data_IF_854369896135
#
_entry.id   IF_854369896135
#
_cell.length_a   1.000
_cell.length_b   1.000
_cell.length_c   1.000
_cell.angle_alpha   90.00
_cell.angle_beta   90.00
_cell.angle_gamma   90.00
#
_symmetry.space_group_name_H-M   'P 1'
#
loop_
_entity.id
_entity.type
_entity.pdbx_description
1 polymer ?
#
# COMPACT_ATOMS: atom_id res chain seq x y z
N UNK A 1 34.66 8.14 -3.63
CA UNK A 1 33.99 7.77 -2.46
C UNK A 1 32.71 8.62 -2.55
N UNK A 2 31.70 8.05 -3.01
CA UNK A 2 30.57 9.11 -3.10
C UNK A 2 29.67 8.35 -1.68
N UNK A 3 29.60 10.04 -1.38
CA UNK A 3 28.93 10.31 0.15
C UNK A 3 27.77 9.68 0.19
N UNK A 4 27.76 9.08 1.80
CA UNK A 4 26.50 8.27 2.06
C UNK A 4 25.33 9.15 2.07
N UNK A 5 24.47 9.44 0.96
CA UNK A 5 23.22 10.36 1.89
C UNK A 5 23.04 10.31 3.62
N UNK A 6 22.84 12.38 3.64
CA UNK A 6 22.90 12.27 5.59
C UNK A 6 21.09 12.09 5.71
N UNK A 7 20.25 12.03 4.36
CA UNK A 7 18.87 12.16 4.52
C UNK A 7 18.47 10.84 3.49
N UNK A 8 17.14 10.51 3.92
CA UNK A 8 16.24 9.22 3.16
C UNK A 8 15.95 8.52 3.99
N UNK A 9 15.38 7.84 3.18
CA UNK A 9 14.52 6.37 3.22
C UNK A 9 15.69 5.28 4.16
N UNK A 10 15.13 4.40 5.45
CA UNK A 10 16.24 3.51 5.97
C UNK A 10 15.63 2.46 5.12
N UNK A 11 16.98 1.96 4.90
CA UNK A 11 17.18 0.40 3.92
C UNK A 11 16.79 -0.39 5.03
N UNK A 12 16.81 -2.12 4.43
CA UNK A 12 16.81 -3.04 5.33
C UNK A 12 17.72 -3.34 6.24
N UNK A 13 19.17 -2.86 6.20
CA UNK A 13 20.10 -3.05 7.32
C UNK A 13 19.96 -2.43 8.13
N UNK A 14 19.71 -0.63 7.85
CA UNK A 14 19.07 -0.27 8.92
C UNK A 14 17.71 -0.13 10.07
N UNK A 15 16.93 -1.03 9.22
CA UNK A 15 15.81 -1.60 10.23
C UNK A 15 15.58 -2.95 11.40
N UNK A 16 16.83 -3.44 10.74
CA UNK A 16 17.67 -4.86 11.21
C UNK A 16 18.33 -3.89 12.76
N UNK A 17 18.88 -3.32 12.45
CA UNK A 17 19.56 -2.19 13.41
C UNK A 17 18.87 -1.54 14.37
N UNK A 18 17.70 -1.00 14.01
CA UNK A 18 16.75 -0.96 14.72
C UNK A 18 15.98 -1.52 16.02
N UNK A 19 15.96 -2.70 15.39
CA UNK A 19 15.25 -3.76 15.96
C UNK A 19 16.25 -4.70 16.73
N UNK A 20 17.72 -4.32 16.41
CA UNK A 20 18.74 -4.99 17.57
C UNK A 20 18.71 -4.24 18.52
N UNK A 21 19.16 -2.72 18.50
CA UNK A 21 19.18 -1.66 19.09
C UNK A 21 17.67 -1.41 20.30
N UNK A 22 17.03 -2.11 20.07
CA UNK A 22 15.23 -2.02 20.73
C UNK A 22 14.67 -0.57 20.30
N UNK A 23 14.93 -0.09 19.08
CA UNK A 23 14.01 1.08 18.70
C UNK A 23 12.63 0.62 18.27
N UNK A 24 12.72 -0.42 17.92
CA UNK A 24 11.67 -1.71 17.56
C UNK A 24 11.32 -2.63 18.11
N UNK A 25 10.42 -2.71 18.72
CA UNK A 25 10.10 -4.07 19.84
C UNK A 25 8.86 -4.80 19.70
N UNK A 26 8.91 -6.09 19.42
CA UNK A 26 8.08 -6.82 19.72
C UNK A 26 7.49 -7.77 20.42
N UNK A 27 6.18 -8.87 20.62
CA UNK A 27 6.46 -9.81 21.55
C UNK A 27 4.88 -10.68 20.91
N UNK A 28 5.85 -11.52 19.60
CA UNK A 28 6.84 -12.32 19.68
C UNK A 28 7.68 -11.95 18.86
N UNK A 29 8.85 -11.53 18.98
CA UNK A 29 9.83 -11.01 18.21
C UNK A 29 9.71 -10.92 16.86
N UNK A 30 10.17 -9.63 15.95
CA UNK A 30 10.28 -9.49 14.96
C UNK A 30 11.11 -10.42 14.06
N UNK A 31 10.47 -11.01 12.97
CA UNK A 31 10.98 -11.82 12.32
C UNK A 31 11.38 -11.74 10.91
N UNK A 32 12.50 -12.02 10.47
CA UNK A 32 13.20 -11.55 9.47
C UNK A 32 12.47 -11.70 8.03
N UNK A 33 11.64 -12.09 8.02
CA UNK A 33 10.85 -12.13 6.71
C UNK A 33 9.57 -11.11 6.65
N UNK A 34 9.70 -10.40 7.88
CA UNK A 34 8.94 -9.04 7.95
C UNK A 34 9.76 -7.85 7.23
N UNK A 35 10.19 -7.68 7.22
CA UNK A 35 11.92 -6.79 6.98
C UNK A 35 12.10 -6.71 5.43
N UNK A 36 11.05 -5.74 4.52
CA UNK A 36 11.06 -5.56 3.63
C UNK A 36 12.60 -4.12 3.08
N UNK A 37 12.88 -4.49 2.02
CA UNK A 37 14.11 -3.55 1.72
C UNK A 37 13.62 -2.01 1.78
N UNK A 38 12.45 -1.50 2.28
CA UNK A 38 12.99 -0.01 2.68
C UNK A 38 11.54 -0.29 3.48
N UNK A 39 10.89 -1.45 3.90
CA UNK A 39 9.49 -0.92 4.79
C UNK A 39 9.81 -2.51 5.66
N UNK A 40 8.59 -2.02 6.94
CA UNK A 40 8.33 -3.68 7.91
C UNK A 40 6.93 -3.81 7.68
N UNK A 41 6.73 -5.30 7.79
CA UNK A 41 5.34 -5.46 8.22
C UNK A 41 4.65 -5.59 9.49
N UNK A 42 4.29 -4.49 9.66
CA UNK A 42 3.21 -4.87 11.01
C UNK A 42 2.08 -5.56 11.48
N UNK A 43 2.09 -6.06 12.56
CA UNK A 43 1.02 -7.44 12.44
C UNK A 43 0.32 -6.96 13.72
N UNK A 44 -1.15 -8.06 13.32
CA UNK A 44 -1.92 -7.63 14.66
C UNK A 44 -1.95 -8.58 15.79
N UNK A 45 -2.23 -7.67 16.85
CA UNK A 45 -2.03 -8.42 18.04
C UNK A 45 -3.50 -9.11 18.77
N UNK A 46 -3.58 -9.44 19.88
CA UNK A 46 -4.54 -10.61 20.57
C UNK A 46 -5.81 -10.05 20.42
N UNK A 47 -6.00 -8.75 20.51
CA UNK A 47 -7.34 -7.63 20.41
C UNK A 47 -7.58 -7.05 19.70
N UNK A 48 -9.01 -7.09 19.04
CA UNK A 48 -9.82 -6.18 17.85
C UNK A 48 -11.13 -5.36 19.17
N UNK A 49 -11.17 -4.31 18.79
CA UNK A 49 -12.02 -3.03 19.53
C UNK A 49 -12.88 -3.09 18.31
N UNK A 50 -14.20 -3.54 18.25
CA UNK A 50 -15.27 -3.07 17.76
C UNK A 50 -15.95 -1.40 17.84
N UNK A 51 -15.78 -0.32 16.76
CA UNK A 51 -16.27 0.77 17.18
C UNK A 51 -17.19 1.10 16.37
N UNK A 52 -17.74 2.66 16.91
CA UNK A 52 -18.58 3.20 16.85
C UNK A 52 -18.57 3.60 15.32
N UNK A 53 -17.54 4.80 15.77
CA UNK A 53 -16.94 5.50 14.22
C UNK A 53 -15.33 5.23 14.37
N UNK A 54 -14.79 5.90 13.47
CA UNK A 54 -13.13 6.31 13.23
C UNK A 54 -12.74 7.27 14.06
N UNK A 55 -11.35 7.83 14.72
CA UNK A 55 -11.38 8.69 15.07
C UNK A 55 -9.38 9.26 15.52
N UNK A 56 -9.25 10.76 15.44
CA UNK A 56 -8.08 11.34 15.46
C UNK A 56 -7.75 10.88 17.23
N UNK A 57 -6.58 10.68 17.71
CA UNK A 57 -6.58 10.79 18.91
C UNK A 57 -5.04 11.84 19.07
N UNK A 58 -5.21 13.43 18.79
CA UNK A 58 -4.41 14.43 19.03
C UNK A 58 -4.71 14.88 20.52
N UNK A 59 -5.79 15.13 20.80
CA UNK A 59 -5.91 15.37 22.35
C UNK A 59 -5.81 14.89 23.46
N UNK A 60 -5.55 13.27 23.67
CA UNK A 60 -5.29 12.68 24.17
C UNK A 60 -4.98 10.93 23.80
N UNK A 61 -3.95 10.56 24.86
CA UNK A 61 -3.68 9.14 24.35
C UNK A 61 -4.76 7.64 24.02
N UNK A 62 -4.75 6.78 23.15
CA UNK A 62 -5.76 5.89 22.79
C UNK A 62 -6.20 5.37 23.58
N UNK A 63 -5.04 4.44 24.59
CA UNK A 63 -5.75 4.29 26.01
C UNK A 63 -6.85 4.60 26.19
N UNK A 64 -6.90 5.77 26.53
CA UNK A 64 -7.88 6.70 28.14
C UNK A 64 -9.45 6.56 26.79
N UNK A 65 -9.50 6.26 25.28
CA UNK A 65 -10.20 5.83 24.60
C UNK A 65 -10.76 4.07 24.58
N UNK A 66 -10.06 3.10 24.99
CA UNK A 66 -10.01 2.27 25.22
C UNK A 66 -10.87 1.38 26.15
N UNK A 67 -11.06 2.20 27.39
CA UNK A 67 -11.76 1.60 28.67
C UNK A 67 -13.28 1.48 28.25
N UNK A 68 -13.39 -0.27 28.35
CA UNK A 68 -14.93 -0.43 27.79
C UNK A 68 -15.87 -0.47 29.34
N UNK A 69 -15.99 0.85 29.71
CA UNK A 69 -16.80 0.86 31.03
C UNK A 69 -18.64 1.12 30.39
N UNK A 70 -18.95 -0.33 31.48
CA UNK A 70 -20.07 -0.48 30.83
C UNK A 70 -21.32 0.35 31.59
N UNK A 71 -22.62 0.01 30.39
CA UNK A 71 -23.48 1.11 30.17
C UNK A 71 -23.63 2.33 29.67
N UNK A 72 -22.74 3.40 29.99
CA UNK A 72 -22.48 4.34 29.19
C UNK A 72 -21.13 5.40 29.47
N UNK A 73 -20.03 4.96 29.62
CA UNK A 73 -18.75 5.70 29.84
C UNK A 73 -17.45 5.82 29.00
N UNK A 74 -18.01 4.69 27.59
CA UNK A 74 -16.75 5.36 26.87
C UNK A 74 -17.96 5.46 25.72
N UNK A 75 -17.83 6.43 24.42
CA UNK A 75 -18.93 6.05 23.54
C UNK A 75 -18.05 5.86 22.36
N UNK A 76 -17.46 4.97 22.68
CA UNK A 76 -16.67 4.71 21.29
C UNK A 76 -16.69 2.96 21.16
N UNK A 77 -16.38 2.02 21.65
CA UNK A 77 -16.04 0.95 22.42
C UNK A 77 -17.08 0.54 22.06
N UNK A 78 -17.79 -0.40 21.23
CA UNK A 78 -19.00 -1.56 21.51
C UNK A 78 -18.82 -2.89 21.62
N UNK A 79 -17.60 -3.68 21.52
CA UNK A 79 -17.08 -4.98 22.12
C UNK A 79 -15.76 -5.13 22.03
N UNK A 80 -14.93 -5.70 22.67
CA UNK A 80 -13.74 -6.68 22.15
C UNK A 80 -14.26 -7.84 21.63
N UNK A 81 -12.54 -8.44 21.04
CA UNK A 81 -12.89 -9.14 20.10
C UNK A 81 -11.45 -10.29 20.28
N UNK A 82 -11.37 -11.44 20.30
CA UNK A 82 -10.30 -12.33 20.65
C UNK A 82 -9.49 -12.48 19.04
N UNK A 83 -8.71 -12.53 18.36
CA UNK A 83 -8.10 -12.15 17.69
C UNK A 83 -6.98 -13.27 17.09
N UNK A 84 -6.86 -14.18 18.24
CA UNK A 84 -5.52 -15.37 18.75
C UNK A 84 -5.90 -16.61 17.59
N UNK A 85 -7.45 -17.05 17.95
CA UNK A 85 -7.53 -18.44 17.11
C UNK A 85 -8.52 -17.66 15.89
N UNK A 86 -8.14 -16.39 15.28
CA UNK A 86 -8.79 -15.59 14.53
C UNK A 86 -10.30 -15.10 14.29
N UNK A 87 -10.87 -14.08 14.19
CA UNK A 87 -12.01 -13.37 14.21
C UNK A 87 -12.37 -12.98 13.05
N UNK A 88 -13.78 -12.61 12.76
CA UNK A 88 -14.32 -12.38 11.26
C UNK A 88 -14.51 -10.73 11.39
N UNK A 89 -13.69 -9.67 10.89
CA UNK A 89 -14.18 -8.48 10.70
C UNK A 89 -15.41 -8.10 9.13
N UNK A 90 -16.14 -7.47 9.43
CA UNK A 90 -17.44 -7.67 8.87
C UNK A 90 -17.58 -6.61 8.11
N UNK A 91 -18.29 -6.73 7.12
CA UNK A 91 -17.79 -5.14 5.73
C UNK A 91 -18.67 -3.73 6.67
N UNK A 92 -17.64 -2.62 6.11
CA UNK A 92 -18.58 -1.51 6.53
C UNK A 92 -18.40 -1.61 8.10
N UNK A 93 -17.85 -1.75 9.14
CA UNK A 93 -17.76 -1.53 10.76
C UNK A 93 -15.93 -1.21 10.91
N UNK A 94 -15.87 -0.63 11.77
CA UNK A 94 -14.70 -0.14 12.00
C UNK A 94 -13.86 -0.66 13.21
N UNK A 95 -12.85 -1.28 12.99
CA UNK A 95 -12.11 -2.05 14.28
C UNK A 95 -11.00 -1.30 14.26
N UNK A 96 -10.50 -1.66 15.58
CA UNK A 96 -9.03 -1.05 15.82
C UNK A 96 -8.19 -2.05 16.70
N UNK A 97 -7.34 -2.35 16.06
CA UNK A 97 -6.18 -3.51 16.48
C UNK A 97 -5.22 -2.87 17.29
N UNK A 98 -4.55 -2.96 18.26
CA UNK A 98 -3.36 -2.83 18.77
C UNK A 98 -2.05 -3.82 18.17
N UNK A 99 -1.70 -3.04 17.67
CA UNK A 99 -0.01 -4.05 16.61
C UNK A 99 0.64 -4.88 17.89
N UNK A 100 1.78 -5.28 17.43
CA UNK A 100 2.38 -6.33 18.27
C UNK A 100 3.82 -5.25 18.01
N UNK A 101 4.00 -4.79 17.32
CA UNK A 101 5.28 -3.55 17.39
C UNK A 101 4.75 -2.59 18.10
N UNK A 102 5.99 -2.12 18.78
CA UNK A 102 6.47 -0.64 19.94
C UNK A 102 7.50 -0.02 19.08
N UNK A 103 7.24 1.26 19.15
CA UNK A 103 8.43 2.26 19.06
C UNK A 103 8.98 2.80 19.96
N UNK A 104 9.97 3.23 19.90
CA UNK A 104 11.16 4.18 20.49
C UNK A 104 11.96 4.63 19.50
N UNK A 105 11.42 5.64 18.54
CA UNK A 105 12.25 6.41 17.55
C UNK A 105 13.41 7.31 18.01
N UNK A 106 14.37 7.33 17.66
CA UNK A 106 15.46 8.97 17.72
C UNK A 106 14.48 9.59 16.98
N UNK A 107 14.89 10.99 17.61
CA UNK A 107 14.57 12.58 17.67
C UNK A 107 14.84 12.49 16.02
N UNK A 108 15.50 12.19 15.33
CA UNK A 108 16.10 12.54 13.98
C UNK A 108 14.46 11.02 13.09
N UNK A 109 14.20 10.17 13.60
CA UNK A 109 13.62 9.49 12.77
C UNK A 109 12.16 9.52 12.74
N UNK A 110 11.53 9.76 11.59
CA UNK A 110 10.22 9.85 11.53
C UNK A 110 9.72 8.68 10.72
N UNK A 111 8.33 8.18 10.79
CA UNK A 111 7.81 7.33 9.48
C UNK A 111 6.55 7.39 8.95
N UNK A 112 6.12 6.65 7.98
CA UNK A 112 4.86 6.58 7.11
C UNK A 112 4.67 5.46 7.25
N UNK A 113 2.91 4.93 7.51
CA UNK A 113 2.71 3.96 7.22
C UNK A 113 1.63 3.68 6.18
N UNK A 114 1.39 2.54 5.60
CA UNK A 114 0.77 2.25 4.23
C UNK A 114 0.08 0.93 4.32
N UNK A 115 -1.26 0.72 3.94
CA UNK A 115 -1.41 -0.89 3.39
C UNK A 115 -0.49 -1.50 2.30
N UNK A 116 -0.38 -2.83 2.58
CA UNK A 116 0.17 -4.00 2.17
C UNK A 116 -0.62 -3.91 0.75
N UNK A 117 -0.03 -4.52 -0.24
CA UNK A 117 -1.15 -4.14 -1.58
C UNK A 117 -1.89 -5.44 -1.31
N UNK A 118 -1.62 -6.69 -1.04
CA UNK A 118 -2.52 -7.46 -0.77
C UNK A 118 -3.81 -7.06 -0.15
N UNK A 119 -3.91 -6.47 0.92
CA UNK A 119 -5.06 -5.71 2.16
C UNK A 119 -5.66 -4.52 0.75
N UNK A 120 -4.88 -3.76 0.10
CA UNK A 120 -5.61 -2.92 -0.88
C UNK A 120 -6.31 -3.66 -2.02
N UNK A 121 -6.03 -5.03 -2.51
CA UNK A 121 -6.71 -5.63 -3.79
C UNK A 121 -8.08 -6.56 -2.93
N UNK A 122 -8.27 -5.97 -1.41
CA UNK A 122 -9.55 -6.78 -0.63
C UNK A 122 -9.92 -6.05 -0.79
N UNK A 123 -10.07 -4.57 -1.27
CA UNK A 123 -10.60 -3.67 -0.26
C UNK A 123 -10.59 -3.68 0.84
N UNK A 124 -9.61 -3.47 1.77
CA UNK A 124 -9.92 -3.45 3.52
C UNK A 124 -8.80 -2.02 3.47
N UNK A 125 -9.82 -1.14 3.93
CA UNK A 125 -9.10 0.27 4.55
C UNK A 125 -8.50 -0.04 5.91
N UNK A 126 -7.13 0.45 5.95
CA UNK A 126 -6.43 0.57 7.31
C UNK A 126 -6.31 1.65 7.64
N UNK A 127 -5.54 2.16 8.35
CA UNK A 127 -4.94 3.38 9.02
C UNK A 127 -4.10 3.06 10.35
N UNK A 128 -2.90 3.73 10.09
CA UNK A 128 -2.00 3.24 11.39
C UNK A 128 -2.04 4.50 12.13
N UNK A 129 -2.30 4.15 13.90
CA UNK A 129 -2.13 5.46 14.43
C UNK A 129 -1.59 5.12 15.65
N UNK A 130 -1.30 5.99 16.76
CA UNK A 130 -0.04 6.72 17.05
C UNK A 130 -1.13 7.59 17.91
N UNK A 131 -0.83 7.81 19.59
CA UNK A 131 -0.79 8.77 20.63
C UNK A 131 -0.06 9.43 20.42
N UNK A 132 -1.05 10.99 20.43
CA UNK A 132 -1.01 12.73 20.74
C UNK A 132 -0.24 12.70 19.11
N UNK A 133 -1.49 12.21 17.97
CA UNK A 133 -1.14 12.85 16.38
C UNK A 133 -2.31 12.84 15.93
N UNK A 134 -2.04 14.16 14.87
CA UNK A 134 -3.13 14.55 14.09
C UNK A 134 -3.66 13.92 12.84
N UNK A 135 -2.28 12.70 12.67
CA UNK A 135 -2.53 12.07 11.20
C UNK A 135 -2.57 10.73 11.36
N UNK A 136 -3.27 10.24 10.62
CA UNK A 136 -3.28 9.11 10.22
C UNK A 136 -2.05 8.66 8.95
N UNK A 137 -1.36 7.38 9.76
CA UNK A 137 -0.22 6.74 8.79
C UNK A 137 1.03 7.62 9.07
N UNK A 138 1.17 8.47 9.55
CA UNK A 138 2.34 9.73 10.20
C UNK A 138 2.80 9.41 11.32
N UNK A 139 4.17 8.98 11.64
CA UNK A 139 4.81 8.76 13.03
C UNK A 139 5.68 9.99 13.23
N UNK A 140 5.53 10.89 14.21
CA UNK A 140 6.26 11.78 14.23
C UNK A 140 7.22 11.38 14.75
N UNK A 141 8.34 12.38 14.58
CA UNK A 141 10.16 12.25 14.94
C UNK A 141 10.05 12.17 16.70
N UNK A 142 10.80 10.63 16.95
CA UNK A 142 11.36 10.75 17.98
C UNK A 142 9.78 9.78 18.57
N UNK A 143 9.23 9.37 18.10
CA UNK A 143 8.05 8.64 18.79
C UNK A 143 8.22 7.84 19.34
N UNK A 144 7.46 7.29 20.70
CA UNK A 144 7.74 6.38 21.66
C UNK A 144 6.69 5.65 22.02
N UNK A 145 6.32 4.81 21.96
CA UNK A 145 4.44 4.54 22.46
C UNK A 145 3.88 3.43 21.31
N UNK A 146 2.88 2.54 21.75
CA UNK A 146 2.30 1.91 20.97
C UNK A 146 1.77 2.36 19.47
N UNK A 147 1.72 1.06 18.75
CA UNK A 147 1.35 1.34 17.28
C UNK A 147 -0.28 0.61 17.69
N UNK A 148 -1.53 1.56 16.66
CA UNK A 148 -2.62 0.97 16.54
C UNK A 148 -2.81 0.73 15.03
N UNK A 149 -3.57 -0.29 14.41
CA UNK A 149 -4.06 -0.30 13.28
C UNK A 149 -5.79 -0.05 13.14
N UNK A 150 -6.44 0.68 12.56
CA UNK A 150 -7.83 0.99 12.34
C UNK A 150 -7.80 -0.10 10.83
N UNK A 151 -8.48 -0.56 10.89
CA UNK A 151 -9.26 -1.99 9.81
C UNK A 151 -10.25 -1.54 9.90
N UNK A 152 -10.52 -1.28 7.99
CA UNK A 152 -12.36 -1.05 7.86
C UNK A 152 -12.13 -2.09 6.70
N UNK A 153 -12.97 -3.78 6.57
CA UNK A 153 -13.34 -3.98 5.80
C UNK A 153 -14.72 -4.05 4.66
N UNK A 154 -14.47 -2.90 3.50
CA UNK A 154 -15.05 -2.49 2.11
C UNK A 154 -15.59 -3.63 1.57
N UNK A 155 -15.27 -3.76 0.85
CA UNK A 155 -15.98 -5.08 -0.21
C UNK A 155 -16.16 -6.34 0.35
N UNK A 156 -15.52 -7.02 0.99
CA UNK A 156 -15.32 -8.21 1.45
C UNK A 156 -15.14 -8.46 2.99
N UNK A 157 -15.86 -9.55 3.69
CA UNK A 157 -16.05 -9.47 4.98
C UNK A 157 -14.53 -10.49 4.99
N UNK A 158 -13.60 -10.29 6.28
CA UNK A 158 -12.40 -10.72 6.89
C UNK A 158 -11.88 -11.71 7.48
N UNK A 159 -11.80 -12.23 7.76
CA UNK A 159 -11.04 -13.86 8.85
C UNK A 159 -9.64 -13.45 8.98
N UNK A 160 -9.38 -12.74 10.12
CA UNK A 160 -7.97 -12.04 10.84
C UNK A 160 -7.71 -13.12 11.65
N UNK A 161 -6.39 -13.14 12.20
CA UNK A 161 -5.57 -13.85 13.20
C UNK A 161 -4.24 -12.70 13.54
N UNK A 162 -4.22 -13.10 15.04
CA UNK A 162 -2.80 -12.13 15.88
C UNK A 162 -1.52 -12.88 14.81
N UNK A 163 -0.72 -12.16 14.79
CA UNK A 163 0.62 -11.96 13.76
C UNK A 163 0.40 -11.93 12.24
N UNK A 164 -0.67 -11.52 12.30
CA UNK A 164 -0.89 -11.40 10.38
C UNK A 164 -0.88 -9.66 10.03
N UNK A 165 -0.10 -9.90 8.94
CA UNK A 165 -0.32 -8.33 8.49
C UNK A 165 -0.51 -7.89 7.40
N UNK A 166 -1.44 -6.42 7.72
CA UNK A 166 -2.44 -6.23 6.67
C UNK A 166 -1.53 -4.81 6.28
N UNK A 167 -0.57 -3.86 7.38
CA UNK A 167 0.23 -2.78 6.80
C UNK A 167 1.25 -2.67 7.13
N UNK A 168 1.96 -1.64 7.05
CA UNK A 168 3.53 -1.86 6.61
C UNK A 168 3.97 -0.32 6.82
N UNK A 169 5.08 0.19 7.59
CA UNK A 169 5.88 0.92 8.01
C UNK A 169 7.49 1.60 7.41
N UNK A 170 7.35 2.87 7.08
CA UNK A 170 8.05 2.74 6.28
C UNK A 170 9.04 4.05 7.44
N UNK A 171 10.31 4.03 7.46
CA UNK A 171 11.38 5.30 8.03
C UNK A 171 11.77 5.90 7.44
N UNK A 172 11.79 7.60 7.71
CA UNK A 172 12.32 8.73 7.10
C UNK A 172 13.23 9.18 7.81
N UNK A 173 14.52 9.83 7.21
CA UNK A 173 15.90 10.68 8.56
C UNK A 173 16.05 11.93 7.04
N UNK A 174 15.22 12.91 7.95
CA UNK A 174 15.31 14.50 6.91
C UNK A 174 14.50 14.22 5.73
N UNK A 175 14.92 14.95 4.48
CA UNK A 175 14.02 14.87 3.56
C UNK A 175 14.49 13.73 2.74
N UNK A 176 13.55 13.33 2.28
CA UNK A 176 13.78 12.14 1.24
C UNK A 176 13.51 12.55 -0.21
N UNK A 177 11.90 13.20 -0.34
CA UNK A 177 12.10 13.14 -1.32
C UNK A 177 12.85 13.89 -2.59
N UNK A 178 12.50 13.12 -4.16
CA UNK A 178 13.06 13.36 -5.34
C UNK A 178 12.46 14.97 -5.88
N UNK A 179 12.83 15.42 -6.54
CA UNK A 179 12.43 17.00 -7.25
C UNK A 179 12.20 16.02 -8.29
N UNK A 180 11.03 17.20 -9.13
CA UNK A 180 10.70 16.88 -10.45
C UNK A 180 12.01 16.86 -11.58
N UNK A 181 13.29 18.12 -11.63
CA UNK A 181 14.26 18.17 -12.22
C UNK A 181 15.23 17.27 -11.81
N UNK A 182 15.30 16.24 -11.22
CA UNK A 182 15.70 14.99 -10.40
C UNK A 182 15.43 14.03 -10.99
N UNK A 183 14.23 14.05 -11.31
CA UNK A 183 13.57 12.44 -11.75
C UNK A 183 13.44 12.44 -13.42
N UNK A 184 13.36 13.79 -13.98
CA UNK A 184 13.58 14.14 -15.23
C UNK A 184 15.30 13.65 -15.76
N UNK A 185 16.20 13.75 -15.00
CA UNK A 185 17.66 13.54 -14.81
C UNK A 185 17.93 12.28 -14.76
N UNK A 186 17.23 11.64 -14.03
CA UNK A 186 16.98 10.07 -13.75
C UNK A 186 16.45 9.15 -15.05
N UNK A 187 15.14 9.67 -15.15
CA UNK A 187 14.68 9.03 -16.63
C UNK A 187 15.34 9.45 -17.61
N UNK A 188 16.12 10.70 -17.84
CA UNK A 188 17.02 10.69 -19.29
C UNK A 188 18.40 9.37 -19.02
N UNK A 189 18.81 9.31 -18.05
CA UNK A 189 19.71 8.50 -17.81
C UNK A 189 19.86 6.69 -18.23
N UNK A 190 18.73 6.56 -17.47
CA UNK A 190 17.77 5.46 -16.79
C UNK A 190 16.34 5.13 -17.03
N UNK A 191 15.96 5.05 -17.85
CA UNK A 191 14.50 5.34 -18.32
C UNK A 191 13.48 4.55 -16.92
N UNK A 192 12.88 5.61 -16.29
CA UNK A 192 11.98 5.03 -15.03
C UNK A 192 10.49 4.42 -15.68
N UNK A 193 10.21 4.93 -16.95
CA UNK A 193 8.82 4.34 -17.25
C UNK A 193 9.01 3.89 -18.74
N UNK A 194 8.25 2.64 -19.26
CA UNK A 194 8.58 2.36 -20.44
C UNK A 194 6.78 2.17 -20.93
N UNK A 195 6.68 2.13 -22.39
CA UNK A 195 5.39 1.36 -22.69
C UNK A 195 5.17 0.30 -22.72
N UNK A 196 4.08 -0.07 -22.11
CA UNK A 196 3.19 -1.23 -21.96
C UNK A 196 2.92 -1.94 -23.40
N UNK A 197 4.06 -2.56 -23.93
CA UNK A 197 4.07 -2.52 -25.62
C UNK A 197 5.13 -3.88 -25.87
N UNK A 198 5.34 -4.74 -26.85
CA UNK A 198 5.94 -5.92 -27.16
C UNK A 198 7.92 -5.68 -26.95
N UNK A 199 7.72 -4.26 -27.62
CA UNK A 199 9.09 -3.60 -27.75
C UNK A 199 9.52 -2.84 -26.17
N UNK A 200 8.56 -2.77 -25.18
CA UNK A 200 9.03 -1.90 -24.00
C UNK A 200 9.95 -0.96 -24.14
N UNK A 201 9.97 0.14 -25.13
CA UNK A 201 10.45 0.82 -25.28
C UNK A 201 10.46 2.35 -24.02
N UNK A 202 11.61 2.76 -23.38
CA UNK A 202 11.25 3.96 -22.53
C UNK A 202 10.48 4.92 -23.20
N UNK A 203 9.34 5.82 -22.22
CA UNK A 203 9.27 7.19 -22.50
C UNK A 203 9.83 7.97 -23.36
N UNK A 204 10.17 8.82 -24.09
CA UNK A 204 10.24 10.20 -24.79
C UNK A 204 9.87 11.35 -23.50
N UNK A 205 10.62 12.26 -23.39
CA UNK A 205 10.54 13.41 -22.51
C UNK A 205 9.27 14.30 -22.59
N UNK A 206 8.76 14.18 -24.17
CA UNK A 206 7.64 14.85 -23.80
C UNK A 206 6.30 14.03 -23.34
N UNK A 207 6.16 13.10 -23.22
CA UNK A 207 5.46 11.84 -22.63
C UNK A 207 5.70 12.06 -20.88
N UNK A 208 6.98 11.67 -20.62
CA UNK A 208 7.01 12.10 -19.07
C UNK A 208 6.99 13.40 -18.22
N UNK A 209 5.36 13.18 -17.91
CA UNK A 209 4.94 13.93 -17.11
C UNK A 209 5.56 14.11 -15.29
N UNK A 210 5.98 14.82 -14.76
CA UNK A 210 6.57 14.88 -13.55
C UNK A 210 5.95 16.50 -12.71
N UNK A 211 5.01 16.16 -11.98
CA UNK A 211 4.88 17.63 -10.84
C UNK A 211 4.45 17.21 -9.66
N UNK A 212 5.41 17.40 -8.78
CA UNK A 212 5.96 16.63 -7.22
C UNK A 212 5.63 15.19 -7.18
N UNK A 213 5.84 14.50 -8.06
CA UNK A 213 5.65 12.97 -8.77
C UNK A 213 5.46 12.68 -9.34
N UNK A 214 5.78 11.18 -10.25
CA UNK A 214 5.48 11.19 -11.76
C UNK A 214 3.79 10.64 -12.05
N UNK A 215 3.43 11.04 -12.90
CA UNK A 215 2.34 10.54 -13.56
C UNK A 215 2.31 9.35 -14.34
N UNK A 216 0.85 8.65 -13.88
CA UNK A 216 1.02 7.47 -14.66
C UNK A 216 -0.47 7.60 -15.29
N UNK A 217 -0.76 6.81 -16.67
CA UNK A 217 -2.10 7.18 -17.16
C UNK A 217 -2.88 5.32 -16.82
N UNK A 218 -4.21 5.16 -17.28
CA UNK A 218 -5.36 4.04 -17.00
C UNK A 218 -4.89 3.27 -17.99
N UNK A 219 -4.54 2.24 -18.21
CA UNK A 219 -5.14 1.28 -19.32
C UNK A 219 -6.21 0.27 -19.31
N UNK A 220 -6.94 0.72 -20.44
CA UNK A 220 -8.56 -0.04 -20.65
C UNK A 220 -7.91 -0.63 -21.88
N UNK A 221 -7.20 -0.87 -22.63
CA UNK A 221 -7.17 -1.37 -23.33
C UNK A 221 -6.45 -3.30 -23.34
N UNK A 222 -5.82 -3.41 -22.36
CA UNK A 222 -5.49 -4.46 -21.52
C UNK A 222 -4.54 -5.41 -23.08
N UNK A 223 -4.10 -4.83 -23.95
CA UNK A 223 -3.60 -5.14 -25.51
C UNK A 223 -2.09 -6.28 -25.05
N UNK A 224 -1.44 -6.15 -24.07
CA UNK A 224 -0.71 -6.73 -23.41
C UNK A 224 -1.33 -8.45 -23.02
N UNK A 225 -2.38 -8.87 -22.41
CA UNK A 225 -2.78 -9.50 -21.72
C UNK A 225 -3.62 -10.68 -23.16
N UNK A 226 -2.32 -11.90 -23.42
CA UNK A 226 -2.96 -12.99 -24.05
C UNK A 226 -4.53 -13.67 -23.72
N UNK A 227 -5.32 -13.54 -24.59
CA UNK A 227 -6.62 -13.99 -25.03
C UNK A 227 -7.85 -13.52 -23.86
N UNK A 228 -7.69 -12.85 -22.55
CA UNK A 228 -8.52 -12.66 -21.82
C UNK A 228 -9.49 -11.09 -22.29
N UNK A 229 -8.87 -10.57 -23.02
CA UNK A 229 -9.89 -9.08 -22.79
C UNK A 229 -10.10 -8.71 -21.71
N UNK A 230 -9.97 -9.00 -20.89
CA UNK A 230 -9.77 -8.34 -19.19
C UNK A 230 -9.37 -7.47 -19.39
N UNK A 231 -9.62 -5.72 -18.78
CA UNK A 231 -9.33 -4.98 -18.80
C UNK A 231 -8.90 -4.60 -17.11
N UNK A 232 -9.97 -5.34 -15.89
CA UNK A 232 -9.95 -5.29 -14.55
C UNK A 232 -10.92 -6.24 -13.93
N UNK A 233 -11.15 -5.82 -12.63
CA UNK A 233 -12.15 -6.56 -11.92
C UNK A 233 -12.83 -5.71 -11.36
N UNK A 234 -14.32 -5.90 -10.89
CA UNK A 234 -15.06 -5.50 -10.00
C UNK A 234 -15.41 -5.92 -8.83
N UNK A 235 -15.20 -5.83 -7.77
CA UNK A 235 -15.86 -7.22 -6.36
C UNK A 235 -17.09 -7.01 -6.88
N UNK A 236 -17.72 -7.95 -6.23
CA UNK A 236 -18.76 -8.83 -6.30
C UNK A 236 -19.39 -7.99 -5.16
N UNK A 237 -20.86 -7.66 -4.49
CA UNK A 237 -21.26 -6.65 -3.51
C UNK A 237 -20.92 -8.10 -2.50
N UNK A 238 -21.74 -9.34 -2.71
CA UNK A 238 -22.02 -10.62 -2.17
C UNK A 238 -21.17 -11.13 -2.10
N UNK A 239 -20.55 -12.12 -1.01
CA UNK A 239 -19.51 -13.11 -0.97
C UNK A 239 -19.40 -14.02 -0.10
N UNK A 240 -18.63 -15.05 0.20
CA UNK A 240 -17.76 -15.75 1.72
C UNK A 240 -17.13 -14.99 2.23
N UNK A 241 -16.57 -15.62 3.33
CA UNK A 241 -15.66 -14.87 4.02
C UNK A 241 -14.07 -14.82 3.75
N UNK A 242 -13.58 -14.11 3.33
CA UNK A 242 -11.95 -14.66 2.77
C UNK A 242 -10.76 -13.99 4.21
N UNK A 243 -10.53 -15.94 4.04
CA UNK A 243 -9.55 -16.01 5.52
C UNK A 243 -8.43 -16.15 4.81
N UNK A 244 -7.48 -14.96 5.54
CA UNK A 244 -6.24 -14.50 5.49
C UNK A 244 -5.10 -15.29 5.38
N UNK A 245 -5.55 -16.70 6.02
CA UNK A 245 -4.69 -17.37 6.33
C UNK A 245 -4.27 -18.20 4.89
N UNK A 246 -5.74 -18.22 3.86
CA UNK A 246 -5.62 -19.20 3.09
C UNK A 246 -5.27 -18.75 1.68
N UNK A 247 -3.70 -18.69 1.64
CA UNK A 247 -3.26 -18.06 0.02
C UNK A 247 -3.65 -19.43 -0.93
N UNK A 248 -4.08 -18.77 -2.08
CA UNK A 248 -4.43 -19.28 -3.41
C UNK A 248 -5.19 -20.40 -3.33
N UNK A 249 -6.56 -20.31 -2.25
CA UNK A 249 -7.97 -21.30 -2.51
C UNK A 249 -8.99 -20.71 -2.96
N UNK A 250 -9.53 -19.28 -2.91
CA UNK A 250 -10.71 -19.11 -3.02
C UNK A 250 -10.58 -18.92 -4.91
N UNK A 251 -11.65 -19.41 -5.24
CA UNK A 251 -11.78 -19.33 -7.21
C UNK A 251 -12.43 -17.86 -7.27
N UNK A 252 -11.75 -16.72 -8.15
CA UNK A 252 -11.34 -15.67 -8.44
C UNK A 252 -13.17 -14.63 -8.70
N UNK A 253 -13.64 -15.83 -9.69
CA UNK A 253 -15.20 -15.81 -10.33
C UNK A 253 -16.17 -15.82 -9.10
N UNK A 254 -16.12 -16.18 -7.84
CA UNK A 254 -16.77 -16.03 -6.62
C UNK A 254 -16.39 -14.93 -6.15
N UNK A 255 -15.93 -14.02 -6.52
CA UNK A 255 -15.82 -12.49 -5.34
C UNK A 255 -15.54 -11.54 -6.51
N UNK A 256 -15.04 -11.54 -7.64
CA UNK A 256 -15.11 -10.37 -8.41
C UNK A 256 -15.76 -11.13 -9.95
N UNK A 257 -15.79 -9.84 -10.73
CA UNK A 257 -16.73 -9.65 -12.01
C UNK A 257 -15.41 -9.33 -12.51
N UNK A 258 -15.18 -9.94 -14.04
CA UNK A 258 -13.87 -9.52 -14.80
C UNK A 258 -14.74 -8.45 -15.84
N UNK A 259 -13.91 -7.49 -16.35
CA UNK A 259 -14.37 -6.43 -16.98
C UNK A 259 -13.31 -6.43 -18.27
N UNK A 260 -14.31 -5.94 -19.27
CA UNK A 260 -13.84 -6.34 -20.60
C UNK A 260 -13.34 -5.19 -21.51
N UNK A 261 -12.58 -5.17 -22.06
CA UNK A 261 -12.76 -4.08 -23.47
C UNK A 261 -13.78 -3.50 -23.78
N UNK A 262 -14.24 -2.28 -23.42
CA UNK A 262 -15.11 -1.74 -23.89
C UNK A 262 -14.75 -1.35 -25.62
N UNK A 263 -15.78 -1.17 -26.39
CA UNK A 263 -15.57 -0.79 -28.01
C UNK A 263 -15.24 0.31 -28.27
N UNK A 264 -15.50 1.16 -27.31
CA UNK A 264 -14.84 2.81 -27.41
C UNK A 264 -13.44 3.09 -26.02
N UNK A 265 -12.41 1.85 -25.63
CA UNK A 265 -11.57 1.85 -25.01
C UNK A 265 -12.05 3.09 -23.83
N UNK A 266 -13.08 2.58 -23.04
CA UNK A 266 -13.59 3.37 -21.63
C UNK A 266 -14.14 2.34 -20.93
N UNK A 267 -14.27 2.80 -19.24
CA UNK A 267 -14.86 2.54 -18.84
C UNK A 267 -15.68 3.12 -17.67
N UNK A 268 -17.09 3.31 -17.72
CA UNK A 268 -18.26 3.86 -16.11
C UNK A 268 -17.39 3.26 -14.96
N UNK A 269 -17.28 3.85 -14.24
CA UNK A 269 -16.99 3.87 -12.29
C UNK A 269 -18.34 4.20 -12.12
N UNK A 270 -18.72 3.04 -11.22
CA UNK A 270 -19.94 3.28 -10.84
C UNK A 270 -19.98 3.77 -8.94
N UNK A 271 -20.31 4.40 -8.30
CA UNK A 271 -20.21 5.01 -6.98
C UNK A 271 -20.06 3.57 -6.23
N UNK A 272 -19.15 3.97 -5.42
CA UNK A 272 -19.09 2.91 -4.20
C UNK A 272 -18.83 1.43 -4.54
N UNK A 273 -18.39 0.94 -5.70
CA UNK A 273 -17.83 -0.10 -6.61
C UNK A 273 -16.71 0.05 -6.61
N UNK A 274 -15.73 -1.50 -6.52
CA UNK A 274 -14.18 -1.47 -6.07
C UNK A 274 -13.38 -1.56 -7.02
N UNK A 275 -12.91 -1.28 -7.94
CA UNK A 275 -12.17 -1.97 -9.22
C UNK A 275 -11.03 -2.19 -8.62
N UNK A 276 -10.23 -3.46 -9.77
CA UNK A 276 -9.06 -3.54 -9.78
C UNK A 276 -8.32 -2.92 -11.37
N UNK A 277 -7.95 -2.48 -11.57
CA UNK A 277 -7.35 -2.02 -12.90
C UNK A 277 -5.74 -1.63 -12.75
N UNK A 278 -5.06 -1.41 -14.16
CA UNK A 278 -3.61 -1.43 -14.17
C UNK A 278 -3.02 -0.23 -14.68
N UNK A 279 -1.58 0.54 -14.81
CA UNK A 279 -1.41 1.33 -15.44
C UNK A 279 -0.79 0.94 -16.64
N UNK A 280 -1.02 1.89 -17.30
CA UNK A 280 -0.84 1.83 -18.85
C UNK A 280 0.99 2.14 -19.31
N UNK A 281 1.67 2.30 -18.21
CA UNK A 281 3.09 2.58 -18.08
C UNK A 281 3.69 1.48 -17.29
N UNK A 282 4.70 1.19 -18.02
CA UNK A 282 5.65 0.14 -16.51
C UNK A 282 6.45 0.89 -16.15
N UNK A 283 6.62 0.36 -14.51
CA UNK A 283 7.30 1.72 -13.70
C UNK A 283 9.00 0.96 -13.29
N UNK A 284 10.02 1.41 -12.98
CA UNK A 284 10.98 0.88 -12.38
C UNK A 284 11.55 1.63 -11.27
N UNK A 285 11.21 1.44 -10.57
CA UNK A 285 12.24 1.78 -9.17
C UNK A 285 13.94 1.41 -8.57
N UNK A 286 14.95 2.23 -9.02
CA UNK A 286 16.16 1.94 -9.03
C UNK A 286 16.97 1.66 -7.32
N UNK A 287 17.55 0.81 -7.55
CA UNK A 287 17.95 0.14 -6.26
C UNK A 287 18.68 1.36 -5.10
N UNK A 288 18.97 2.59 -5.46
CA UNK A 288 18.85 3.55 -4.31
C UNK A 288 17.25 4.15 -4.31
N UNK A 289 16.39 4.33 -4.78
CA UNK A 289 15.11 4.70 -4.46
C UNK A 289 14.22 3.85 -4.18
N UNK A 290 12.78 4.66 -3.21
CA UNK A 290 12.14 3.90 -3.42
C UNK A 290 10.93 4.99 -3.91
N UNK A 291 9.77 4.30 -3.86
CA UNK A 291 8.45 5.12 -3.96
C UNK A 291 7.02 4.76 -3.19
N UNK A 292 6.12 5.60 -3.62
CA UNK A 292 4.65 5.83 -3.17
C UNK A 292 3.64 6.52 -3.94
N UNK A 293 2.77 5.23 -4.17
CA UNK A 293 1.67 6.25 -4.93
C UNK A 293 1.05 6.90 -3.89
N UNK A 294 0.52 8.27 -4.29
CA UNK A 294 -0.39 9.17 -3.97
C UNK A 294 -1.40 9.39 -4.91
N UNK A 295 -2.28 9.77 -4.18
CA UNK A 295 -3.88 10.03 -4.99
C UNK A 295 -3.43 11.67 -6.00
N UNK A 296 -4.26 11.44 -6.41
CA UNK A 296 -3.89 12.79 -7.82
C UNK A 296 -5.64 13.35 -7.16
N UNK A 297 -5.57 14.22 -6.20
CA UNK A 297 -6.60 15.13 -5.40
C UNK A 297 -7.10 16.26 -5.72
N UNK A 298 -6.43 16.78 -6.86
CA UNK A 298 -6.45 18.45 -6.97
C UNK A 298 -7.21 18.56 -8.09
N UNK A 299 -7.76 17.81 -9.06
CA UNK A 299 -8.84 17.90 -10.20
C UNK A 299 -9.66 17.10 -10.78
N UNK A 300 -9.61 15.78 -9.91
CA UNK A 300 -10.76 14.55 -9.56
C UNK A 300 -11.32 14.41 -8.79
N UNK A 301 -12.09 15.88 -8.20
CA UNK A 301 -12.52 15.72 -7.18
C UNK A 301 -13.77 14.22 -6.92
N UNK A 302 -14.27 13.22 -7.65
CA UNK A 302 -14.99 12.27 -7.37
C UNK A 302 -13.90 10.83 -7.20
N UNK A 303 -12.88 10.99 -7.88
CA UNK A 303 -12.10 9.51 -7.79
C UNK A 303 -10.67 9.85 -6.90
N UNK A 304 -11.09 8.78 -6.19
CA UNK A 304 -9.72 8.36 -5.17
C UNK A 304 -9.37 7.28 -5.49
N UNK A 305 -7.44 7.04 -5.74
CA UNK A 305 -7.09 5.92 -5.99
C UNK A 305 -6.95 5.72 -3.83
N UNK A 306 -7.52 4.44 -3.87
CA UNK A 306 -7.78 3.85 -2.32
C UNK A 306 -6.35 3.04 -2.68
N UNK A 307 -6.16 2.83 -1.05
CA UNK A 307 -4.58 1.96 -0.42
C UNK A 307 -3.54 2.99 -1.44
N UNK A 308 -3.01 4.03 -2.03
CA UNK A 308 -1.74 4.00 -2.03
C UNK A 308 -0.98 3.40 -1.14
N UNK A 309 0.18 2.78 -1.83
CA UNK A 309 1.06 1.93 -1.64
C UNK A 309 2.55 2.10 -1.97
N UNK A 310 3.24 1.20 -0.88
CA UNK A 310 4.89 1.44 -0.89
C UNK A 310 5.26 0.36 -2.59
N UNK A 311 5.97 1.50 -2.71
CA UNK A 311 6.84 0.26 -4.17
C UNK A 311 8.16 -0.07 -2.91
N UNK A 312 8.85 -0.93 -3.00
CA UNK A 312 10.16 -1.18 -2.27
C UNK A 312 11.40 -1.03 -3.53
N UNK A 313 12.28 -0.84 -3.25
CA UNK A 313 13.71 -1.07 -4.22
C UNK A 313 13.90 -1.80 -5.25
N UNK A 314 14.21 -1.79 -6.00
CA UNK A 314 14.28 -3.10 -7.21
C UNK A 314 12.98 -3.41 -8.03
N UNK A 315 12.21 -2.66 -7.74
CA UNK A 315 10.35 -2.81 -8.18
C UNK A 315 10.52 -2.53 -9.64
N UNK A 316 10.28 -3.83 -10.21
CA UNK A 316 10.10 -3.50 -12.22
C UNK A 316 11.38 -2.86 -12.51
N UNK A 317 12.70 -3.12 -11.62
CA UNK A 317 13.99 -3.13 -12.03
C UNK A 317 15.31 -3.92 -12.41
N UNK A 318 14.70 -5.35 -11.38
CA UNK A 318 15.63 -6.48 -11.43
C UNK A 318 16.54 -5.84 -10.51
N UNK A 319 17.56 -6.74 -10.59
CA UNK A 319 19.23 -6.79 -9.60
C UNK A 319 20.06 -5.83 -10.17
N UNK A 320 20.14 -5.72 -11.66
CA UNK A 320 20.83 -4.90 -11.76
C UNK A 320 20.50 -3.87 -12.90
N UNK A 321 18.94 -3.85 -13.03
CA UNK A 321 18.14 -2.98 -14.42
C UNK A 321 17.77 -3.65 -15.45
N UNK A 322 18.00 -4.64 -15.68
CA UNK A 322 17.30 -5.65 -16.61
C UNK A 322 15.66 -6.07 -16.61
N UNK A 323 15.20 -5.39 -16.02
CA UNK A 323 13.77 -5.14 -16.19
C UNK A 323 13.04 -4.41 -16.65
N UNK A 324 12.46 -4.12 -17.71
CA UNK A 324 11.84 -2.80 -18.15
C UNK A 324 10.44 -2.37 -17.68
N UNK A 325 10.60 -2.31 -16.55
CA UNK A 325 9.51 -2.06 -15.35
C UNK A 325 8.69 -3.31 -15.62
N UNK A 326 7.52 -2.39 -14.51
CA UNK A 326 6.16 -3.71 -14.21
C UNK A 326 4.93 -2.70 -14.30
N UNK A 327 3.88 -3.14 -14.57
CA UNK A 327 2.72 -2.24 -14.39
C UNK A 327 2.38 -2.46 -12.93
N UNK A 328 2.12 -0.93 -12.82
CA UNK A 328 1.01 -1.03 -11.96
C UNK A 328 -0.22 -1.32 -11.64
N UNK A 329 -0.67 -1.86 -10.63
CA UNK A 329 -1.83 -2.56 -10.25
C UNK A 329 -2.57 -1.12 -9.17
N UNK A 330 -3.63 -0.79 -9.61
CA UNK A 330 -4.72 -0.22 -9.04
C UNK A 330 -6.00 -0.25 -8.39
N UNK A 331 -6.06 0.25 -7.25
CA UNK A 331 -7.04 -0.08 -6.39
C UNK A 331 -7.80 1.32 -6.48
N UNK A 332 -9.02 1.02 -7.22
CA UNK A 332 -9.92 2.34 -7.55
C UNK A 332 -11.20 2.40 -6.99
N UNK A 333 -11.94 3.39 -6.02
CA UNK A 333 -13.02 3.43 -6.09
C UNK A 333 -13.69 4.81 -6.23
N UNK A 334 -14.84 5.47 -6.87
CA UNK A 334 -15.49 6.10 -7.13
C UNK A 334 -16.43 6.57 -5.81
N UNK A 335 -16.56 7.81 -5.32
CA UNK A 335 -17.76 8.30 -4.14
C UNK A 335 -19.02 8.73 -4.49
N UNK A 336 -18.91 9.58 -5.15
CA UNK A 336 -20.12 10.76 -5.23
C UNK A 336 -21.20 10.29 -6.40
N UNK A 337 -20.43 10.33 -7.62
CA UNK A 337 -21.06 9.96 -8.93
C UNK A 337 -20.46 9.06 -9.67
N UNK A 338 -21.18 8.31 -11.12
CA UNK A 338 -20.46 7.46 -11.86
C UNK A 338 -19.73 8.58 -12.72
N UNK A 339 -18.17 8.01 -12.84
CA UNK A 339 -17.65 8.33 -13.37
C UNK A 339 -16.92 7.68 -14.79
N UNK A 340 -16.72 8.47 -15.99
CA UNK A 340 -16.09 7.85 -17.57
C UNK A 340 -15.04 7.95 -17.12
N UNK A 341 -14.19 6.90 -17.28
CA UNK A 341 -12.63 7.30 -18.11
C UNK A 341 -12.45 6.67 -19.78
N UNK A 342 -11.32 7.24 -19.99
CA UNK A 342 -11.07 6.58 -21.16
C UNK A 342 -9.38 6.15 -21.01
N UNK A 343 -9.24 5.19 -21.90
CA UNK A 343 -7.70 4.58 -21.99
C UNK A 343 -6.87 6.01 -22.20
N UNK A 344 -5.88 5.19 -21.33
CA UNK A 344 -4.59 6.75 -21.65
C UNK A 344 -5.01 7.95 -20.60
N UNK A 345 -5.93 7.91 -20.21
CA UNK A 345 -6.47 9.54 -19.11
C UNK A 345 -5.27 9.27 -18.19
N UNK A 346 -4.66 10.20 -17.61
CA UNK A 346 -3.93 10.81 -16.57
C UNK A 346 -4.51 10.21 -15.20
N UNK A 347 -4.27 9.15 -14.43
CA UNK A 347 -5.23 8.55 -13.52
C UNK A 347 -4.17 8.94 -11.92
N UNK A 348 -2.91 8.58 -11.82
CA UNK A 348 -2.30 8.86 -10.32
C UNK A 348 -1.27 9.30 -10.71
N UNK A 349 -0.54 9.82 -9.58
CA UNK A 349 1.15 10.14 -9.72
C UNK A 349 1.58 9.11 -8.28
N UNK A 350 3.10 8.80 -8.69
CA UNK A 350 4.15 8.04 -7.86
C UNK A 350 5.41 9.06 -7.27
N UNK A 351 5.10 9.61 -6.14
CA UNK A 351 6.48 10.37 -5.87
C UNK A 351 7.73 8.89 -5.63
N UNK A 352 8.84 9.57 -5.52
CA UNK A 352 10.35 9.24 -5.26
C UNK A 352 10.74 9.53 -3.99
N UNK A 353 11.42 8.51 -3.45
CA UNK A 353 12.11 9.43 -2.19
C UNK A 353 13.57 8.38 -2.46
N UNK A 354 14.60 9.18 -2.08
CA UNK A 354 16.11 9.07 -2.10
C UNK A 354 16.29 7.60 -0.86
N UNK A 355 16.62 6.46 -0.84
CA UNK A 355 17.64 5.56 0.21
C UNK A 355 18.49 6.20 0.62
N UNK A 356 18.80 6.61 1.97
CA UNK A 356 20.08 6.28 2.86
C UNK A 356 21.40 5.65 2.10
N UNK A 357 20.97 4.08 1.77
CA UNK A 357 21.77 3.47 1.45
C UNK A 357 21.24 2.93 0.50
N UNK A 358 21.96 2.02 -0.90
CA UNK A 358 21.09 1.02 -1.70
C UNK A 358 20.56 -0.60 -0.20
N UNK A 359 19.75 -0.86 -0.12
CA UNK A 359 19.31 -1.50 0.67
C UNK A 359 19.99 -3.50 0.21
N UNK A 360 20.73 -4.08 1.08
CA UNK A 360 21.25 -5.38 1.17
C UNK A 360 20.39 -6.50 0.61
N UNK A 361 19.05 -6.15 0.41
CA UNK A 361 18.22 -6.83 -0.06
C UNK A 361 17.50 -6.36 -0.82
N UNK A 362 17.42 -6.84 -2.38
CA UNK A 362 16.13 -6.03 -3.24
C UNK A 362 14.89 -6.82 -3.51
N UNK A 363 13.78 -5.68 -3.81
CA UNK A 363 12.86 -6.53 -4.35
C UNK A 363 12.90 -7.58 -5.42
N UNK A 364 12.15 -8.42 -5.47
CA UNK A 364 12.26 -9.30 -6.60
C UNK A 364 13.47 -10.65 -6.96
N UNK A 365 14.57 -10.54 -5.65
CA UNK A 365 16.10 -11.10 -5.85
C UNK A 365 16.20 -12.23 -4.77
N UNK A 366 15.23 -12.05 -3.54
CA UNK A 366 14.95 -12.96 -2.39
C UNK A 366 13.56 -12.77 -1.74
N UNK A 367 12.70 -14.04 -1.39
CA UNK A 367 11.77 -14.27 -0.94
C UNK A 367 10.51 -13.52 -1.14
N UNK A 368 9.63 -14.62 -1.90
CA UNK A 368 7.97 -13.94 -1.56
C UNK A 368 7.18 -13.01 -2.76
N UNK A 369 8.36 -12.38 -3.68
CA UNK A 369 8.14 -11.40 -4.36
C UNK A 369 6.65 -11.37 -5.04
N UNK A 370 5.79 -10.95 -4.39
CA UNK A 370 4.40 -11.80 -4.84
C UNK A 370 3.73 -10.69 -5.96
N UNK A 371 4.47 -9.83 -6.48
CA UNK A 371 4.28 -8.90 -7.70
C UNK A 371 5.13 -8.39 -8.52
N UNK A 372 6.24 -8.78 -9.12
CA UNK A 372 7.26 -8.55 -9.23
C UNK A 372 6.88 -9.16 -11.17
N UNK A 373 6.81 -8.51 -11.89
CA UNK A 373 6.64 -8.53 -13.35
C UNK A 373 5.65 -9.18 -13.53
N UNK A 374 4.65 -9.13 -12.74
CA UNK A 374 2.92 -9.21 -13.03
C UNK A 374 2.18 -8.15 -13.84
N UNK A 375 1.25 -8.29 -14.26
CA UNK A 375 0.03 -7.33 -14.98
C UNK A 375 -1.16 -7.39 -13.78
N UNK A 376 -2.35 -7.13 -15.00
CA UNK A 376 -3.16 -7.15 -13.39
C UNK A 376 -3.47 -8.36 -12.91
N UNK A 377 -3.26 -8.11 -11.60
CA UNK A 377 -3.32 -9.50 -10.74
C UNK A 377 -4.64 -9.20 -9.54
N UNK A 378 -5.20 -10.12 -8.80
CA UNK A 378 -5.63 -10.05 -7.64
C UNK A 378 -4.95 -10.23 -6.53
N UNK A 379 -5.61 -10.14 -5.53
CA UNK A 379 -4.95 -10.69 -3.93
C UNK A 379 -4.68 -12.18 -3.90
N UNK A 380 -3.64 -12.33 -3.37
CA UNK A 380 -2.67 -13.31 -3.40
C UNK A 380 -3.83 -15.02 -2.76
N UNK A 381 -4.62 -14.43 -2.28
CA UNK A 381 -5.63 -15.39 -2.02
C UNK A 381 -6.26 -15.93 -3.04
N UNK A 382 -6.80 -15.46 -3.97
CA UNK A 382 -7.26 -15.73 -5.19
C UNK A 382 -6.42 -17.25 -6.17
N UNK A 383 -7.23 -17.88 -6.52
CA UNK A 383 -7.05 -19.17 -7.83
C UNK A 383 -7.10 -18.02 -8.83
N UNK A 384 -6.45 -17.80 -9.79
CA UNK A 384 -6.54 -16.84 -10.98
C UNK A 384 -6.32 -18.00 -12.05
#
# INVERSE_FOLDING_TARGET
MSKTPTQGILPYQDIKQLIATRAITASPAVEDRQIQPASLDLRLGRKAYRLISSFLPELSPISSRLDVLDFYQSDLVMYEMDLTEGAILEKGHVYLVPLLENLKLPKTLRARANPKSTTGRLDVFTRVVTDLNAGFDEIRAGYHGPLFLEVVPRSFAIKVRTGQSLNQIRFVRGEATVSDAALQTLHSKSPLLYHNSPTRKGLGQREFRAERGLFLRIDLKGDDRTDSGIIGYRAKKNSHVIDLAKVGHYTAADFWEPLYRHRHDSLLLEPEEFYILASKERIRVPAGYAAEMVAYEAACGELRTHYAGFFDPGFGYGAKGEIKGTQVVLEVRPHDVPFLIHDGQTFFKVVYDRMLDVPSQLYGTTLGSSYQGQALTLSKHFKV
#
